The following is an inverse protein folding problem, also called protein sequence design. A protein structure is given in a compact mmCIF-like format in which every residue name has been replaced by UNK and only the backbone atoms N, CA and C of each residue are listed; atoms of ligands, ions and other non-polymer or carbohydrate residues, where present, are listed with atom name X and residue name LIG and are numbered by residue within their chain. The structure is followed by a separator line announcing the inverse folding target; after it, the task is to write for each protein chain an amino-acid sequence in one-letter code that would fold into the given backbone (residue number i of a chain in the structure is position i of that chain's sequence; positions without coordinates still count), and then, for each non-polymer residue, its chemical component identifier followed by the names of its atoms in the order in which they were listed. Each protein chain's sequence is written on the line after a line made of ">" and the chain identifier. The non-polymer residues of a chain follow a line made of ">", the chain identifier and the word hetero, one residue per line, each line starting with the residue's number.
data_IF_358706451261
#
_entry.id   IF_358706451261
#
_cell.length_a   1.000
_cell.length_b   1.000
_cell.length_c   1.000
_cell.angle_alpha   90.00
_cell.angle_beta   90.00
_cell.angle_gamma   90.00
#
_symmetry.space_group_name_H-M   'P 1'
#
loop_
_entity.id
_entity.type
_entity.pdbx_description
1 polymer ?
#
# COMPACT_ATOMS: atom_id res chain seq x y z
N UNK A 1 16.19 -1.68 5.78
CA UNK A 1 15.66 -2.31 5.08
C UNK A 1 16.55 -3.95 4.77
N UNK A 2 16.23 -5.11 5.14
CA UNK A 2 17.46 -6.00 5.20
C UNK A 2 17.17 -6.29 3.94
N UNK A 3 18.66 -6.79 3.09
CA UNK A 3 18.77 -7.16 1.61
C UNK A 3 18.20 -8.43 1.40
N UNK A 4 17.58 -9.29 1.93
CA UNK A 4 16.40 -10.62 1.77
C UNK A 4 15.18 -10.11 1.46
N UNK A 5 14.72 -8.71 2.30
CA UNK A 5 13.31 -8.11 2.28
C UNK A 5 13.69 -7.16 0.86
N UNK A 6 14.73 -6.77 0.48
CA UNK A 6 14.95 -5.64 -0.72
C UNK A 6 14.46 -6.91 -1.97
N UNK A 7 15.39 -7.43 -1.76
CA UNK A 7 15.49 -8.36 -3.16
C UNK A 7 13.52 -9.36 -3.72
N UNK A 8 13.44 -9.45 -2.15
CA UNK A 8 11.62 -9.78 -2.51
C UNK A 8 10.75 -8.91 -3.17
N UNK A 9 11.02 -7.94 -2.59
CA UNK A 9 9.97 -6.58 -3.32
C UNK A 9 10.15 -6.51 -4.80
N UNK A 10 11.77 -6.42 -5.10
CA UNK A 10 11.76 -6.43 -6.68
C UNK A 10 11.89 -7.45 -7.55
N UNK A 11 11.58 -8.75 -6.74
CA UNK A 11 11.46 -9.94 -7.65
C UNK A 11 9.73 -10.27 -7.79
N UNK A 12 8.94 -9.19 -6.78
CA UNK A 12 7.37 -9.66 -6.86
C UNK A 12 7.24 -9.18 -8.64
N UNK A 13 5.74 -10.05 -8.59
CA UNK A 13 5.13 -9.98 -10.01
C UNK A 13 4.73 -8.60 -10.26
N UNK A 14 4.31 -7.56 -9.01
CA UNK A 14 3.63 -6.17 -9.27
C UNK A 14 5.16 -5.42 -9.56
N UNK A 15 6.09 -5.22 -9.20
CA UNK A 15 7.27 -5.00 -9.67
C UNK A 15 7.77 -5.12 -11.09
N UNK A 16 7.42 -6.42 -11.41
CA UNK A 16 8.10 -6.95 -12.82
C UNK A 16 6.89 -6.59 -14.18
N UNK A 17 5.96 -6.14 -13.52
CA UNK A 17 4.87 -6.05 -14.26
C UNK A 17 4.61 -4.11 -14.50
N UNK A 18 5.88 -3.43 -14.04
CA UNK A 18 5.89 -1.89 -14.53
C UNK A 18 6.62 -2.02 -15.27
N UNK A 19 6.28 -0.64 -16.15
CA UNK A 19 7.63 0.00 -17.13
C UNK A 19 8.47 0.73 -16.47
N UNK A 20 9.51 0.87 -17.38
CA UNK A 20 10.97 1.37 -16.65
C UNK A 20 10.13 2.88 -15.88
N UNK A 21 9.61 3.74 -16.17
CA UNK A 21 9.20 5.08 -15.73
C UNK A 21 8.53 4.89 -14.19
N UNK A 22 7.46 3.62 -14.36
CA UNK A 22 6.78 3.21 -13.13
C UNK A 22 7.64 2.76 -12.02
N UNK A 23 9.10 1.84 -12.59
CA UNK A 23 10.23 1.52 -12.25
C UNK A 23 10.66 2.37 -11.29
N UNK A 24 10.91 3.51 -11.76
CA UNK A 24 11.74 4.19 -10.87
C UNK A 24 10.70 5.28 -9.74
N UNK A 25 9.78 5.15 -10.30
CA UNK A 25 8.58 5.73 -9.36
C UNK A 25 8.74 4.75 -8.10
N UNK A 26 8.47 3.52 -8.35
CA UNK A 26 8.29 2.71 -7.59
C UNK A 26 9.63 2.17 -6.57
N UNK A 27 10.56 2.46 -6.89
CA UNK A 27 12.01 2.56 -6.58
C UNK A 27 12.24 3.64 -5.10
N UNK A 28 11.95 5.23 -5.69
CA UNK A 28 11.94 6.21 -5.01
C UNK A 28 10.70 6.03 -3.85
N UNK A 29 9.71 5.10 -4.25
CA UNK A 29 8.64 5.11 -2.80
C UNK A 29 9.10 4.34 -2.03
N UNK A 30 9.96 3.26 -2.42
CA UNK A 30 10.09 2.40 -1.38
C UNK A 30 11.30 3.05 -0.74
N UNK A 31 12.18 3.65 -1.29
CA UNK A 31 13.44 4.15 -0.40
C UNK A 31 12.74 5.39 0.51
N UNK A 32 11.91 5.81 -0.02
CA UNK A 32 11.05 7.01 0.61
C UNK A 32 10.75 6.15 1.76
N UNK A 33 9.71 5.30 1.98
CA UNK A 33 8.93 4.68 3.44
C UNK A 33 10.20 4.05 3.91
N UNK A 34 10.95 3.51 3.51
CA UNK A 34 12.27 2.82 4.16
C UNK A 34 12.80 3.91 4.98
N UNK A 35 13.69 4.69 4.38
CA UNK A 35 14.01 5.85 5.19
C UNK A 35 13.32 6.41 6.42
N UNK A 36 12.21 6.33 6.35
CA UNK A 36 10.93 6.59 7.28
C UNK A 36 10.69 5.69 8.02
N UNK A 37 11.27 4.31 7.86
CA UNK A 37 10.98 3.04 8.90
C UNK A 37 9.36 2.50 8.72
N UNK A 38 8.75 2.69 7.75
CA UNK A 38 7.09 2.43 7.99
C UNK A 38 7.02 1.56 6.68
N UNK A 39 7.97 1.22 6.02
CA UNK A 39 7.88 0.33 4.84
C UNK A 39 7.65 -1.21 5.40
N UNK A 40 6.93 -1.57 4.68
CA UNK A 40 6.34 -2.82 4.83
C UNK A 40 5.85 -3.59 3.52
N UNK A 41 6.22 -4.69 2.93
CA UNK A 41 6.63 -5.38 1.93
C UNK A 41 4.89 -6.37 1.61
N UNK A 42 4.09 -5.66 2.32
CA UNK A 42 2.52 -5.85 2.28
C UNK A 42 2.17 -4.87 1.19
N UNK A 43 2.83 -3.80 1.34
CA UNK A 43 2.16 -2.65 0.56
C UNK A 43 3.12 -2.22 -0.84
N UNK A 44 3.85 -3.18 -1.33
CA UNK A 44 4.36 -3.40 -2.93
C UNK A 44 3.18 -3.46 -3.82
N UNK A 45 1.93 -3.96 -3.51
CA UNK A 45 0.86 -3.90 -4.60
C UNK A 45 0.57 -2.48 -4.79
N UNK A 46 0.30 -1.77 -3.35
CA UNK A 46 -0.43 -0.35 -3.47
C UNK A 46 0.83 0.51 -3.87
N UNK A 47 2.09 0.42 -4.09
CA UNK A 47 3.17 1.42 -4.07
C UNK A 47 3.05 1.12 -5.60
N UNK A 48 3.00 -0.55 -5.85
CA UNK A 48 2.73 -0.21 -7.93
C UNK A 48 1.78 0.14 -8.25
N UNK A 49 0.85 0.45 -7.69
CA UNK A 49 -0.47 1.05 -8.20
C UNK A 49 -0.46 2.24 -8.02
N UNK A 50 0.20 3.47 -7.03
CA UNK A 50 0.64 4.85 -7.15
C UNK A 50 1.77 5.02 -8.08
N UNK A 51 2.76 4.35 -8.59
CA UNK A 51 3.64 4.19 -9.39
C UNK A 51 3.19 4.44 -10.71
N UNK A 52 1.95 3.32 -11.16
CA UNK A 52 1.50 3.40 -12.45
C UNK A 52 0.68 4.58 -12.57
N UNK A 53 -0.34 5.23 -11.77
CA UNK A 53 -1.12 6.74 -11.77
C UNK A 53 0.20 7.67 -11.73
N UNK A 54 0.98 7.88 -10.99
CA UNK A 54 1.97 9.06 -11.50
C UNK A 54 2.47 8.83 -12.30
N UNK A 55 2.50 7.99 -13.34
CA UNK A 55 3.20 7.73 -14.69
C UNK A 55 2.28 8.03 -15.52
N UNK A 56 1.21 7.71 -15.45
CA UNK A 56 -0.23 7.94 -15.92
C UNK A 56 -0.45 9.58 -16.52
N UNK A 57 -0.52 9.92 -15.21
CA UNK A 57 -0.99 11.33 -14.87
C UNK A 57 0.01 12.24 -15.52
N UNK A 58 1.42 12.11 -15.03
CA UNK A 58 2.42 12.75 -16.35
C UNK A 58 2.14 12.26 -17.74
N UNK A 59 1.89 11.28 -18.27
CA UNK A 59 2.19 11.30 -19.37
C UNK A 59 0.55 12.10 -19.69
N UNK A 60 -0.87 11.87 -19.34
CA UNK A 60 -1.72 12.83 -19.72
C UNK A 60 -1.35 13.81 -19.40
N UNK A 61 -0.65 14.67 -18.58
CA UNK A 61 -0.58 16.15 -18.39
C UNK A 61 0.73 16.29 -19.63
N UNK A 62 1.34 15.54 -20.21
CA UNK A 62 1.97 16.14 -21.37
C UNK A 62 1.45 16.63 -22.60
N UNK A 63 0.26 15.72 -23.03
CA UNK A 63 -0.81 15.30 -23.77
C UNK A 63 -1.77 16.56 -24.03
N UNK A 64 -2.32 16.83 -22.53
CA UNK A 64 -2.69 18.26 -22.57
C UNK A 64 -1.98 19.26 -23.15
N UNK A 65 -0.46 19.36 -22.55
CA UNK A 65 0.28 20.07 -22.97
C UNK A 65 0.46 20.26 -24.58
N UNK A 66 0.50 19.25 -24.77
CA UNK A 66 1.00 19.29 -26.33
C UNK A 66 -0.25 19.82 -27.41
N UNK A 67 -1.61 19.08 -27.36
CA UNK A 67 -2.87 19.14 -27.85
C UNK A 67 -3.66 20.12 -27.53
N UNK A 68 -4.04 20.50 -26.32
CA UNK A 68 -4.48 21.87 -25.51
C UNK A 68 -5.37 21.11 -24.87
N UNK A 69 -6.05 21.74 -23.88
CA UNK A 69 -7.66 21.17 -23.05
C UNK A 69 -8.83 21.14 -24.15
N UNK A 70 -8.77 21.67 -25.23
CA UNK A 70 -9.95 21.29 -26.12
C UNK A 70 -9.20 20.61 -27.35
N UNK A 71 -9.67 20.34 -28.16
CA UNK A 71 -9.13 19.66 -29.61
C UNK A 71 -9.96 19.45 -30.45
N UNK A 72 -9.40 19.74 -31.63
CA UNK A 72 -10.21 20.45 -33.14
C UNK A 72 -10.22 19.04 -33.99
N UNK A 73 -11.69 18.60 -34.35
CA UNK A 73 -11.24 17.33 -35.19
C UNK A 73 -12.35 17.66 -36.38
N UNK A 74 -12.39 16.98 -37.66
CA UNK A 74 -12.88 17.23 -38.73
C UNK A 74 -13.65 16.37 -39.05
N UNK A 75 -15.41 16.36 -39.01
CA UNK A 75 -16.08 15.61 -39.59
C UNK A 75 -17.28 15.80 -40.56
N UNK A 76 -17.28 15.24 -41.60
CA UNK A 76 -18.04 15.47 -42.55
C UNK A 76 -17.54 16.95 -43.53
N UNK A 77 -16.86 17.69 -43.18
CA UNK A 77 -16.00 18.81 -43.70
C UNK A 77 -15.84 20.15 -42.61
N UNK A 78 -16.56 19.80 -41.53
CA UNK A 78 -17.20 20.59 -40.69
C UNK A 78 -15.90 20.77 -39.06
N UNK A 79 -15.63 21.92 -39.26
CA UNK A 79 -14.51 21.74 -38.48
C UNK A 79 -15.52 21.57 -36.56
N UNK A 80 -15.11 20.62 -35.79
CA UNK A 80 -15.71 19.96 -34.35
C UNK A 80 -14.52 20.15 -33.18
N UNK A 81 -14.88 20.61 -31.93
CA UNK A 81 -14.56 20.83 -31.01
C UNK A 81 -14.68 19.52 -29.64
N UNK A 82 -14.30 19.46 -29.51
CA UNK A 82 -14.02 18.42 -28.22
C UNK A 82 -13.06 18.18 -27.63
N UNK A 83 -13.36 18.26 -25.70
CA UNK A 83 -12.38 18.42 -24.87
C UNK A 83 -11.54 16.95 -24.72
N UNK A 84 -10.42 17.55 -24.76
CA UNK A 84 -9.14 16.31 -24.64
C UNK A 84 -9.38 15.45 -23.59
N UNK A 85 -9.82 13.92 -24.09
CA UNK A 85 -10.28 13.35 -23.12
C UNK A 85 -8.33 12.73 -22.12
N UNK A 86 -7.16 13.29 -22.03
CA UNK A 86 -6.19 13.49 -21.50
C UNK A 86 -6.39 14.06 -20.30
N UNK A 87 -7.58 15.37 -19.95
CA UNK A 87 -7.80 16.32 -19.41
C UNK A 87 -8.62 15.07 -17.93
N UNK A 88 -9.47 14.32 -18.71
CA UNK A 88 -10.08 13.08 -17.63
C UNK A 88 -8.71 12.10 -17.15
N UNK A 89 -8.42 12.04 -18.06
CA UNK A 89 -7.31 10.79 -17.45
C UNK A 89 -6.27 11.27 -16.32
N UNK A 90 -5.95 12.91 -16.61
CA UNK A 90 -4.91 13.75 -15.78
C UNK A 90 -5.14 13.59 -14.37
N UNK A 91 -6.97 14.05 -14.42
CA UNK A 91 -7.76 14.32 -13.26
C UNK A 91 -7.66 12.91 -12.66
N UNK A 92 -8.04 11.84 -12.88
CA UNK A 92 -8.62 10.23 -12.53
C UNK A 92 -7.11 10.25 -11.82
N UNK A 93 -6.10 9.76 -12.98
CA UNK A 93 -5.31 9.25 -11.80
C UNK A 93 -4.27 10.46 -10.82
N UNK A 94 -4.38 11.94 -11.13
CA UNK A 94 -4.06 12.57 -9.91
C UNK A 94 -4.78 12.19 -8.70
N UNK A 95 -6.03 12.32 -9.09
CA UNK A 95 -6.63 11.34 -7.59
C UNK A 95 -6.32 10.48 -7.11
N UNK A 96 -6.06 9.48 -7.83
CA UNK A 96 -5.48 7.93 -7.35
C UNK A 96 -4.75 8.34 -6.84
N UNK A 97 -3.09 8.40 -7.18
CA UNK A 97 -1.67 9.15 -6.56
C UNK A 97 -2.56 9.38 -5.66
N UNK A 98 -3.14 10.48 -5.13
CA UNK A 98 -3.12 11.68 -4.25
C UNK A 98 -3.82 10.63 -2.81
N UNK A 99 -4.53 9.98 -2.98
CA UNK A 99 -5.58 9.40 -2.10
C UNK A 99 -4.69 7.94 -1.65
N UNK A 100 -3.96 7.60 -2.49
CA UNK A 100 -2.58 6.63 -1.86
C UNK A 100 -1.75 7.37 -1.21
N UNK A 101 -1.04 8.16 -1.52
CA UNK A 101 -0.04 8.73 -0.73
C UNK A 101 -0.76 9.26 0.45
N UNK A 102 -1.92 9.91 0.15
CA UNK A 102 -2.27 9.98 2.25
C UNK A 102 -2.52 8.44 2.35
N UNK A 103 -3.09 7.25 2.26
CA UNK A 103 -2.73 6.20 2.98
C UNK A 103 -1.79 5.75 3.54
N UNK A 104 -0.40 6.27 2.76
CA UNK A 104 1.19 5.83 2.96
C UNK A 104 1.48 6.34 3.52
N UNK A 105 0.99 7.27 4.44
CA UNK A 105 1.43 8.41 5.33
C UNK A 105 2.10 9.90 4.53
N UNK A 106 2.40 9.51 3.27
CA UNK A 106 3.52 10.37 2.58
C UNK A 106 3.12 12.21 2.77
N UNK A 107 1.75 12.49 2.95
CA UNK A 107 1.61 13.58 2.86
C UNK A 107 1.62 14.11 4.64
N UNK A 108 1.84 15.26 5.04
CA UNK A 108 1.38 15.77 6.08
C UNK A 108 0.01 15.10 7.07
N UNK A 109 -1.45 15.09 6.30
CA UNK A 109 -2.25 14.99 6.56
C UNK A 109 -2.40 12.85 7.14
N UNK A 110 -1.46 12.52 6.26
CA UNK A 110 -1.53 10.98 6.34
C UNK A 110 -0.89 10.35 7.53
N UNK A 111 0.17 11.51 7.78
CA UNK A 111 1.37 10.82 8.71
C UNK A 111 0.48 11.54 9.73
N UNK A 112 -0.45 12.66 9.85
CA UNK A 112 -0.86 12.79 11.08
C UNK A 112 -2.04 11.49 11.40
N UNK A 113 -3.17 11.27 10.58
CA UNK A 113 -4.21 10.28 10.74
C UNK A 113 -3.18 8.78 11.33
N UNK A 114 -2.09 7.73 10.49
CA UNK A 114 -1.33 7.00 11.23
C UNK A 114 -0.94 7.02 12.33
N UNK A 115 -0.47 8.07 13.12
CA UNK A 115 -0.15 8.24 14.34
C UNK A 115 -1.57 8.44 15.10
N UNK A 116 -2.97 9.00 14.93
CA UNK A 116 -3.92 8.84 15.65
C UNK A 116 -4.53 7.43 15.65
N UNK A 117 -4.20 6.51 14.52
CA UNK A 117 -4.25 4.85 14.42
C UNK A 117 -3.58 4.37 15.21
N UNK A 118 -2.82 4.45 15.68
CA UNK A 118 -1.89 3.81 16.85
C UNK A 118 -2.51 3.97 17.93
N UNK A 119 -2.02 2.55 18.69
CA UNK A 119 -2.76 1.86 20.04
C UNK A 119 -2.04 3.79 20.92
N UNK A 120 -2.88 3.86 21.83
CA UNK A 120 -2.16 5.28 22.78
C UNK A 120 -0.95 3.93 23.86
N UNK A 121 0.16 5.29 23.73
CA UNK A 121 1.60 4.50 24.85
C UNK A 121 0.96 3.66 25.61
N UNK A 122 0.97 2.44 25.71
CA UNK A 122 0.73 1.57 27.17
C UNK A 122 0.95 2.70 28.42
N UNK A 123 -0.22 2.61 29.14
CA UNK A 123 -0.37 3.48 30.64
C UNK A 123 0.86 2.82 31.41
N UNK A 124 0.92 3.72 32.81
CA UNK A 124 2.28 3.13 33.58
C UNK A 124 1.55 1.34 34.25
N UNK A 125 0.17 2.11 34.41
CA UNK A 125 -0.68 0.91 35.14
C UNK A 125 -1.00 -0.23 33.97
N UNK A 126 -0.94 -0.06 32.82
CA UNK A 126 -1.27 -1.36 31.46
C UNK A 126 0.05 -1.98 31.69
N UNK A 127 1.34 -1.42 32.15
CA UNK A 127 2.62 -1.71 32.03
C UNK A 127 2.63 -2.53 33.50
N UNK A 128 2.05 -1.87 34.60
CA UNK A 128 2.28 -2.33 35.47
C UNK A 128 1.48 -4.09 35.89
N UNK A 129 -0.09 -3.97 35.29
CA UNK A 129 -0.92 -5.17 35.30
C UNK A 129 -0.06 -6.04 34.34
N UNK A 130 0.66 -5.72 33.19
CA UNK A 130 0.94 -6.75 32.24
C UNK A 130 2.67 -7.12 33.22
N UNK A 131 3.03 -7.14 33.70
CA UNK A 131 4.00 -7.46 34.99
C UNK A 131 3.37 -8.24 35.94
N UNK A 132 2.17 -7.58 36.51
CA UNK A 132 1.42 -8.36 37.34
C UNK A 132 1.10 -9.95 36.56
N UNK A 133 0.49 -9.60 35.24
CA UNK A 133 0.23 -11.08 35.16
C UNK A 133 0.88 -11.87 34.23
N UNK A 134 2.40 -11.55 34.44
CA UNK A 134 3.06 -12.03 33.85
C UNK A 134 3.99 -12.94 34.96
N UNK A 135 3.93 -11.97 35.99
CA UNK A 135 4.84 -12.57 37.07
C UNK A 135 3.69 -13.89 38.34
N UNK A 136 2.39 -13.68 37.34
CA UNK A 136 1.52 -14.78 38.59
C UNK A 136 1.13 -15.92 37.44
N UNK A 137 1.87 -16.13 36.43
CA UNK A 137 1.65 -17.65 35.50
C UNK A 137 0.39 -17.31 34.85
N UNK A 138 0.46 -16.38 33.69
CA UNK A 138 -0.74 -16.77 32.61
C UNK A 138 -1.29 -17.94 32.35
N UNK A 139 -2.21 -18.33 32.15
CA UNK A 139 -3.05 -19.68 31.68
C UNK A 139 -1.36 -19.82 30.42
N UNK A 140 -0.88 -21.03 30.82
CA UNK A 140 -0.25 -21.73 29.94
C UNK A 140 -1.49 -22.77 28.76
N UNK A 141 -1.34 -22.12 27.69
CA UNK A 141 -1.63 -22.33 26.46
C UNK A 141 -1.44 -24.11 26.53
N UNK A 142 -2.99 -24.81 26.77
CA UNK A 142 -2.67 -26.09 26.75
C UNK A 142 -2.25 -26.46 25.59
N UNK A 143 -1.14 -27.55 26.03
CA UNK A 143 -1.31 -29.30 25.48
C UNK A 143 -2.47 -29.96 25.66
N UNK A 144 -3.01 -29.85 24.44
CA UNK A 144 -3.71 -30.49 23.58
C UNK A 144 -3.79 -32.07 23.96
N UNK A 145 -3.08 -32.90 24.43
CA UNK A 145 -2.84 -34.55 24.91
C UNK A 145 -3.71 -34.99 25.24
N UNK A 146 -4.86 -35.50 25.06
CA UNK A 146 -5.76 -36.09 25.15
C UNK A 146 -5.74 -37.52 24.32
N UNK A 147 -4.58 -38.20 24.67
CA UNK A 147 -5.04 -39.56 24.87
C UNK A 147 -5.80 -40.47 25.71
N UNK A 148 -6.71 -40.67 24.78
CA UNK A 148 -8.33 -41.09 25.69
C UNK A 148 -7.61 -42.78 26.35
N UNK A 149 -7.05 -43.41 27.72
CA UNK A 149 -6.72 -44.65 27.97
C UNK A 149 -8.11 -45.78 28.34
N UNK A 150 -9.35 -45.72 27.45
CA UNK A 150 -9.86 -46.44 28.48
C UNK A 150 -11.65 -47.09 26.58
N UNK A 151 -10.99 -48.24 26.36
CA UNK A 151 -11.48 -48.63 25.32
C UNK A 151 -12.26 -50.24 25.85
N UNK A 152 -12.78 -50.49 26.67
CA UNK A 152 -13.05 -52.08 27.17
C UNK A 152 -13.44 -53.06 26.11
N UNK A 153 -13.11 -53.83 25.83
CA UNK A 153 -13.02 -55.12 24.74
C UNK A 153 -14.27 -55.84 25.05
N UNK A 154 -15.55 -55.95 23.61
CA UNK A 154 -16.56 -56.55 23.97
C UNK A 154 -16.77 -57.80 22.96
N UNK A 155 -16.87 -59.06 23.41
CA UNK A 155 -16.05 -60.20 22.82
C UNK A 155 -17.98 -60.16 21.61
N UNK A 156 -17.78 -61.07 20.44
CA UNK A 156 -18.88 -61.35 20.11
C UNK A 156 -19.11 -62.07 18.61
#
# INVERSE_FOLDING_TARGET
>A
MKTKERNKTYNSADYKALTDPERTVFRNMVDTLTERGIFNPSDVPVIAAYARNVVLARTAARDVQRLGTVIEFKDRGFTKYKTNPAVDIMNKAQAAYEATAIKLGLTPTGRKRLKSEEPPPKSELDKFLEHMYRAEGGPREGTEDGEDPDTPGGRG
#
